data_IF_405684739581
#
_entry.id   IF_405684739581
#
_cell.length_a   1.000
_cell.length_b   1.000
_cell.length_c   1.000
_cell.angle_alpha   90.00
_cell.angle_beta   90.00
_cell.angle_gamma   90.00
#
_symmetry.space_group_name_H-M   'P 1'
#
loop_
_entity.id
_entity.type
_entity.pdbx_description
1 polymer ?
#
# COMPACT_ATOMS: atom_id res chain seq x y z
N UNK A 1 23.05 7.11 14.08
CA UNK A 1 23.16 8.34 14.34
C UNK A 1 23.61 9.24 12.83
N UNK A 2 23.59 10.16 12.29
CA UNK A 2 24.00 10.94 11.13
C UNK A 2 24.63 12.26 11.77
N UNK A 3 26.61 11.79 12.04
CA UNK A 3 26.97 12.78 12.27
C UNK A 3 28.06 13.94 11.93
N UNK A 4 28.36 14.59 11.81
CA UNK A 4 28.82 16.08 11.05
C UNK A 4 30.45 15.59 11.79
N UNK A 5 31.19 16.02 10.72
CA UNK A 5 32.99 15.63 10.69
C UNK A 5 33.60 15.96 11.88
N UNK A 6 32.87 16.28 12.72
CA UNK A 6 33.53 16.55 14.32
C UNK A 6 32.64 15.74 15.31
N UNK A 7 31.80 15.08 15.06
CA UNK A 7 30.85 13.62 15.85
C UNK A 7 29.54 13.98 16.52
N UNK A 8 29.21 15.67 16.25
CA UNK A 8 27.83 16.01 16.51
C UNK A 8 27.35 15.51 15.96
N UNK A 9 25.85 15.63 16.78
CA UNK A 9 24.68 15.28 15.83
C UNK A 9 24.54 16.11 15.37
N UNK A 10 23.57 16.04 13.52
CA UNK A 10 23.63 16.82 12.30
C UNK A 10 22.35 17.80 12.31
N UNK A 11 22.93 18.98 12.96
CA UNK A 11 20.89 19.91 12.40
C UNK A 11 20.13 19.46 11.55
N UNK A 12 19.12 19.71 11.89
CA UNK A 12 18.00 19.77 11.15
C UNK A 12 17.97 20.76 10.07
N UNK A 13 18.43 21.51 10.34
CA UNK A 13 18.37 22.70 9.51
C UNK A 13 19.83 22.39 8.20
N UNK A 14 20.88 22.46 8.93
CA UNK A 14 21.73 21.81 7.74
C UNK A 14 21.45 20.53 7.02
N UNK A 15 20.84 19.41 7.22
CA UNK A 15 20.24 18.18 6.89
C UNK A 15 18.96 19.03 5.49
N UNK A 16 18.25 19.93 6.15
CA UNK A 16 16.97 20.46 5.12
C UNK A 16 18.05 21.61 4.14
N UNK A 17 19.15 22.23 4.15
CA UNK A 17 19.71 22.79 3.43
C UNK A 17 20.28 21.81 2.54
N UNK A 18 21.31 21.04 2.47
CA UNK A 18 21.63 19.92 1.82
C UNK A 18 21.20 19.12 1.11
N UNK A 19 19.61 18.81 1.26
CA UNK A 19 18.24 17.79 1.16
C UNK A 19 18.23 19.18 -0.37
N UNK A 20 18.14 20.23 -0.08
CA UNK A 20 17.57 21.32 -1.26
C UNK A 20 18.24 21.44 -2.00
N UNK A 21 19.71 21.49 -1.66
CA UNK A 21 20.81 21.54 -2.68
C UNK A 21 20.53 20.34 -3.99
N UNK A 22 20.48 19.32 -3.03
CA UNK A 22 20.37 17.92 -4.29
C UNK A 22 19.08 17.96 -4.74
N UNK A 23 18.22 18.35 -4.53
CA UNK A 23 16.89 18.46 -4.90
C UNK A 23 16.84 19.73 -6.15
N UNK A 24 17.38 21.02 -6.04
CA UNK A 24 17.88 21.36 -7.05
C UNK A 24 18.66 20.83 -8.33
N UNK A 25 19.87 20.26 -7.80
CA UNK A 25 21.02 19.85 -8.93
C UNK A 25 19.90 18.59 -9.52
N UNK A 26 18.74 17.79 -9.02
CA UNK A 26 18.40 17.23 -10.00
C UNK A 26 16.99 17.72 -10.81
N UNK A 27 16.54 19.06 -10.46
CA UNK A 27 16.12 19.90 -11.77
C UNK A 27 14.79 19.80 -10.86
N UNK A 28 14.29 19.96 -9.78
CA UNK A 28 13.36 19.88 -9.44
C UNK A 28 12.92 21.04 -8.12
N UNK A 29 11.48 21.03 -7.97
CA UNK A 29 11.56 22.30 -7.32
C UNK A 29 11.86 22.40 -6.14
N UNK A 30 12.95 22.67 -5.50
CA UNK A 30 13.82 22.64 -4.10
C UNK A 30 12.66 23.49 -2.84
N UNK A 31 11.66 24.30 -3.58
CA UNK A 31 10.84 24.98 -2.15
C UNK A 31 9.45 24.20 -1.73
N UNK A 32 9.06 22.90 -3.08
CA UNK A 32 8.16 22.32 -2.52
C UNK A 32 8.25 20.70 -2.21
N UNK A 33 9.36 20.28 -2.78
CA UNK A 33 10.23 18.73 -2.40
C UNK A 33 10.52 19.12 -0.81
N UNK A 34 9.67 18.00 0.31
CA UNK A 34 10.56 17.98 1.43
C UNK A 34 11.23 16.75 1.82
N UNK A 35 12.09 16.33 2.85
CA UNK A 35 12.66 15.15 2.99
C UNK A 35 11.19 14.05 3.04
N UNK A 36 9.99 14.62 3.39
CA UNK A 36 8.85 13.74 3.37
C UNK A 36 8.50 13.29 1.95
N UNK A 37 8.78 13.67 0.90
CA UNK A 37 8.52 12.93 -0.04
C UNK A 37 9.81 11.78 -0.44
N UNK A 38 10.83 11.95 0.32
CA UNK A 38 11.39 10.47 -0.02
C UNK A 38 10.73 9.16 0.63
N UNK A 39 9.81 9.78 2.14
CA UNK A 39 9.16 8.81 2.87
C UNK A 39 7.70 7.86 1.77
N UNK A 40 7.07 8.86 0.66
CA UNK A 40 6.41 8.51 0.02
C UNK A 40 6.48 7.93 -1.21
N UNK A 41 7.96 8.18 -1.55
CA UNK A 41 8.23 7.71 -2.68
C UNK A 41 8.91 6.16 -2.06
N UNK A 42 9.22 5.97 -1.23
CA UNK A 42 9.52 4.52 -0.54
C UNK A 42 8.16 3.62 -0.22
N UNK A 43 7.40 4.61 -0.13
CA UNK A 43 6.21 3.53 0.26
C UNK A 43 5.14 2.73 -1.25
N UNK A 44 5.48 3.99 -2.43
CA UNK A 44 4.69 3.74 -3.65
C UNK A 44 5.57 2.91 -4.26
N UNK A 45 7.22 2.90 -4.27
CA UNK A 45 7.68 1.92 -4.94
C UNK A 45 7.44 0.58 -4.12
N UNK A 46 7.62 0.39 -2.68
CA UNK A 46 6.80 -0.83 -2.55
C UNK A 46 5.87 -1.30 -2.66
N UNK A 47 4.89 -0.23 -2.72
CA UNK A 47 3.54 -1.02 -2.93
C UNK A 47 2.95 -1.28 -4.21
N UNK A 48 3.94 -1.12 -5.29
CA UNK A 48 3.92 -0.94 -6.89
C UNK A 48 5.13 -2.10 -7.34
N UNK A 49 5.81 -2.60 -6.31
CA UNK A 49 6.12 -3.93 -5.86
C UNK A 49 5.40 -4.94 -5.66
N UNK A 50 4.09 -5.01 -5.44
CA UNK A 50 3.38 -5.84 -4.38
C UNK A 50 3.79 -6.18 -2.93
N UNK A 51 3.86 -5.17 -2.20
CA UNK A 51 4.42 -5.42 -0.73
C UNK A 51 3.01 -5.56 -0.22
N UNK A 52 2.56 -6.10 0.85
CA UNK A 52 1.22 -5.81 1.12
C UNK A 52 1.69 -4.73 2.13
N UNK A 53 0.32 -3.58 2.47
CA UNK A 53 0.47 -2.40 3.23
C UNK A 53 0.86 -2.17 4.67
N UNK A 54 0.51 -3.65 5.57
CA UNK A 54 0.65 -4.17 6.69
C UNK A 54 2.57 -4.39 7.07
N UNK A 55 2.93 -4.77 5.86
CA UNK A 55 4.27 -5.28 6.08
C UNK A 55 5.47 -3.70 5.77
N UNK A 56 4.85 -3.00 4.56
CA UNK A 56 5.23 -1.18 4.39
C UNK A 56 5.11 -0.43 5.60
N UNK A 57 4.22 -0.76 6.38
CA UNK A 57 3.75 -0.01 7.26
C UNK A 57 4.77 0.11 8.36
N UNK A 58 5.01 -1.35 8.81
CA UNK A 58 5.91 -1.54 9.96
C UNK A 58 7.21 -1.21 9.27
N UNK A 59 8.07 -1.41 8.01
CA UNK A 59 9.12 -0.47 7.71
C UNK A 59 9.56 0.54 8.03
N UNK A 60 8.05 1.42 7.38
CA UNK A 60 8.29 2.96 8.10
C UNK A 60 8.27 3.71 9.32
N UNK A 61 8.02 2.23 10.12
CA UNK A 61 7.93 2.65 11.83
C UNK A 61 6.50 2.99 12.16
N UNK A 62 5.50 2.74 11.45
CA UNK A 62 4.49 3.45 11.97
C UNK A 62 3.97 2.37 12.93
N UNK A 63 3.71 2.66 14.26
CA UNK A 63 2.85 1.88 15.35
C UNK A 63 1.59 1.52 15.14
N UNK A 64 0.95 2.29 14.28
CA UNK A 64 -0.39 2.50 13.74
C UNK A 64 -0.48 2.13 12.34
N UNK A 65 -1.76 1.19 11.75
CA UNK A 65 -1.73 1.11 10.14
C UNK A 65 -2.88 2.17 10.04
N UNK A 66 -3.33 2.66 11.05
CA UNK A 66 -4.52 4.37 10.31
C UNK A 66 -4.10 4.69 9.39
N UNK A 67 -2.43 5.30 9.81
CA UNK A 67 -2.26 6.53 8.66
C UNK A 67 -1.56 5.91 7.04
N UNK A 68 -1.89 4.33 6.87
CA UNK A 68 -1.36 3.86 5.84
C UNK A 68 -2.89 3.49 5.24
N UNK A 69 -3.78 3.05 5.92
CA UNK A 69 -5.40 2.70 5.17
C UNK A 69 -6.07 3.57 4.40
N UNK A 70 -5.60 4.88 4.99
CA UNK A 70 -6.85 5.87 4.32
C UNK A 70 -5.71 6.42 2.90
N UNK A 71 -4.13 6.26 2.37
CA UNK A 71 -4.13 7.05 1.57
C UNK A 71 -4.16 5.93 0.65
N UNK A 72 -4.07 4.66 0.86
CA UNK A 72 -3.78 3.41 -0.18
C UNK A 72 -4.58 3.05 -0.46
N UNK A 73 -5.57 2.92 -0.48
CA UNK A 73 -7.27 2.47 -0.20
C UNK A 73 -7.40 2.69 -2.22
N UNK A 74 -6.77 3.78 -2.27
CA UNK A 74 -6.79 4.10 -4.15
C UNK A 74 -6.36 3.67 -4.88
N UNK A 75 -5.21 2.94 -4.98
CA UNK A 75 -4.11 1.99 -5.70
C UNK A 75 -4.15 0.64 -5.60
N UNK A 76 -5.28 -0.04 -4.77
CA UNK A 76 -5.26 -1.63 -4.61
C UNK A 76 -5.97 -2.23 -5.71
N UNK A 77 -4.61 -2.46 -6.02
CA UNK A 77 -5.49 -3.69 -7.78
C UNK A 77 -6.92 -4.61 -6.92
N UNK A 78 -8.03 -5.21 -7.68
CA UNK A 78 -8.77 -5.70 -7.14
C UNK A 78 -8.84 -6.21 -6.39
N UNK A 79 -8.47 -6.35 -4.94
CA UNK A 79 -8.41 -7.06 -3.40
C UNK A 79 -9.26 -7.82 -2.96
N UNK A 80 -10.65 -6.86 -3.46
CA UNK A 80 -12.26 -7.57 -3.32
C UNK A 80 -12.26 -8.78 -4.31
N UNK A 81 -11.37 -8.67 -5.58
CA UNK A 81 -11.50 -9.63 -6.67
C UNK A 81 -10.97 -10.95 -6.06
N UNK A 82 -9.76 -10.78 -5.57
CA UNK A 82 -8.50 -11.97 -5.48
C UNK A 82 -9.46 -12.52 -4.10
N UNK A 83 -10.24 -11.66 -2.94
CA UNK A 83 -10.95 -12.28 -1.81
C UNK A 83 -12.09 -13.29 -2.28
N UNK A 84 -12.70 -12.36 -2.86
CA UNK A 84 -14.19 -13.28 -3.81
C UNK A 84 -13.39 -14.62 -4.14
N UNK A 85 -12.19 -14.42 -5.34
CA UNK A 85 -11.71 -15.72 -6.41
C UNK A 85 -11.31 -16.65 -4.85
N UNK A 86 -10.48 -16.54 -3.86
CA UNK A 86 -9.82 -17.18 -3.21
C UNK A 86 -11.14 -17.85 -2.20
N UNK A 87 -12.44 -17.23 -2.35
CA UNK A 87 -13.57 -17.58 -1.22
C UNK A 87 -14.04 -18.21 -2.50
N UNK A 88 -14.15 -18.54 -3.82
CA UNK A 88 -15.06 -19.36 -4.81
C UNK A 88 -14.35 -20.64 -4.93
N UNK A 89 -12.77 -20.34 -4.77
CA UNK A 89 -12.15 -21.71 -4.21
C UNK A 89 -12.15 -22.72 -3.00
N UNK A 90 -12.41 -21.74 -2.11
CA UNK A 90 -12.36 -22.40 -1.17
C UNK A 90 -13.97 -23.10 -0.58
N UNK A 91 -15.25 -22.32 -1.53
CA UNK A 91 -16.69 -22.91 -1.46
C UNK A 91 -17.11 -22.87 -3.06
N UNK A 92 -16.46 -23.78 -3.50
CA UNK A 92 -16.91 -24.31 -5.07
C UNK A 92 -18.26 -24.32 -4.89
N UNK A 93 -19.11 -23.62 -5.36
CA UNK A 93 -20.70 -23.70 -4.95
C UNK A 93 -21.08 -25.23 -5.70
N UNK A 94 -21.64 -25.51 -4.66
CA UNK A 94 -22.60 -26.65 -4.77
C UNK A 94 -23.82 -26.24 -5.40
N UNK A 95 -23.78 -25.87 -6.75
CA UNK A 95 -25.07 -25.81 -7.82
C UNK A 95 -24.88 -27.16 -8.98
N UNK A 96 -25.24 -28.18 -7.98
CA UNK A 96 -25.51 -29.09 -8.51
C UNK A 96 -26.28 -29.86 -7.84
N UNK A 97 -27.62 -29.60 -7.41
CA UNK A 97 -28.63 -29.98 -7.62
C UNK A 97 -29.76 -29.54 -8.14
N UNK A 98 -30.30 -30.31 -9.49
CA UNK A 98 -30.55 -29.53 -10.36
C UNK A 98 -32.16 -29.68 -9.59
N UNK A 99 -32.84 -27.95 -9.98
CA UNK A 99 -34.72 -28.59 -10.40
C UNK A 99 -34.75 -29.54 -11.06
N UNK A 100 -35.37 -30.87 -10.61
CA UNK A 100 -36.31 -31.91 -11.22
C UNK A 100 -37.22 -33.07 -10.19
N UNK A 101 -37.92 -31.55 -9.45
CA UNK A 101 -39.39 -32.65 -9.18
C UNK A 101 -40.71 -32.23 -10.35
N UNK A 102 -40.97 -33.60 -10.60
CA UNK A 102 -41.76 -34.12 -12.16
C UNK A 102 -42.96 -33.40 -11.61
N UNK A 103 -43.39 -32.94 -12.80
CA UNK A 103 -45.11 -32.29 -12.94
C UNK A 103 -45.82 -33.53 -12.35
N UNK A 104 -46.94 -32.99 -11.17
CA UNK A 104 -48.27 -33.45 -11.05
C UNK A 104 -49.02 -33.09 -12.11
N UNK A 105 -49.30 -33.37 -13.19
CA UNK A 105 -50.66 -33.95 -14.16
C UNK A 105 -50.72 -35.15 -14.62
N UNK A 106 -51.47 -36.03 -13.95
CA UNK A 106 -52.29 -36.75 -14.78
C UNK A 106 -52.94 -37.92 -13.24
N UNK A 107 -54.34 -37.85 -13.19
CA UNK A 107 -55.19 -38.88 -13.00
C UNK A 107 -56.60 -37.75 -12.36
N UNK A 108 -57.59 -38.95 -12.65
CA UNK A 108 -58.10 -39.78 -13.43
C UNK A 108 -59.48 -39.41 -14.83
#
# INVERSE_FOLDING_TARGET
MFATNVGTERDVNNVRRDFRRVIKAAGLNSAEWTPRELRHSFVSILSDGGMPIEEISRLVGHSSTAVTELVYRKQIRPVVESGAIAMDRLFPGTSETAERSPSADQAP
#
